data_IF_830852820613
#
_entry.id   IF_830852820613
#
_cell.length_a   1.000
_cell.length_b   1.000
_cell.length_c   1.000
_cell.angle_alpha   90.00
_cell.angle_beta   90.00
_cell.angle_gamma   90.00
#
_symmetry.space_group_name_H-M   'P 1'
#
loop_
_entity.id
_entity.type
_entity.pdbx_description
1 polymer ?
#
# COMPACT_ATOMS: atom_id res chain seq x y z
N UNK A 1 7.19 8.42 14.25
CA UNK A 1 5.97 8.56 14.23
C UNK A 1 5.56 7.09 13.93
N UNK A 2 4.15 6.50 14.63
CA UNK A 2 3.83 5.40 14.97
C UNK A 2 3.56 4.40 14.05
N UNK A 3 4.34 3.34 14.18
CA UNK A 3 4.71 1.98 12.90
C UNK A 3 3.51 1.65 12.22
N UNK A 4 2.30 2.19 12.28
CA UNK A 4 1.25 2.18 11.53
C UNK A 4 0.99 1.12 10.05
N UNK A 5 0.97 -0.79 10.70
CA UNK A 5 0.84 -1.07 10.01
C UNK A 5 0.45 -0.84 8.65
N UNK A 6 -1.41 -0.63 8.80
CA UNK A 6 -2.18 -0.36 8.09
C UNK A 6 -2.37 0.93 7.46
N UNK A 7 -2.11 1.42 6.64
CA UNK A 7 -2.93 2.69 5.73
C UNK A 7 -4.16 2.86 5.59
N UNK A 8 -4.72 4.29 5.90
CA UNK A 8 -5.94 4.36 5.88
C UNK A 8 -5.94 5.16 4.36
N UNK A 9 -7.29 4.84 3.86
CA UNK A 9 -7.94 5.71 2.32
C UNK A 9 -7.55 6.72 1.88
N UNK A 10 -7.46 7.61 3.46
CA UNK A 10 -7.20 9.51 3.14
C UNK A 10 -5.51 9.20 2.93
N UNK A 11 -4.46 8.74 3.85
CA UNK A 11 -3.18 8.18 3.68
C UNK A 11 -3.11 7.77 1.73
N UNK A 12 -3.42 6.82 1.68
CA UNK A 12 -3.43 6.12 0.34
C UNK A 12 -3.72 6.95 -0.99
N UNK A 13 -4.68 8.11 -0.06
CA UNK A 13 -5.06 9.48 -1.50
C UNK A 13 -4.03 10.54 -2.10
N UNK A 14 -4.10 10.52 -0.57
CA UNK A 14 -2.62 11.98 -0.04
C UNK A 14 -1.38 11.58 -1.10
N UNK A 15 -0.63 10.03 -1.07
CA UNK A 15 0.26 9.42 -1.07
C UNK A 15 0.34 9.54 -2.53
N UNK A 16 -0.79 8.96 -3.15
CA UNK A 16 -0.79 8.74 -4.62
C UNK A 16 -1.46 9.96 -5.24
N UNK A 17 -1.96 10.63 -4.89
CA UNK A 17 -1.96 12.04 -5.40
C UNK A 17 -3.68 12.10 -5.88
N UNK A 18 -4.25 10.83 -5.44
CA UNK A 18 -5.72 10.62 -6.12
C UNK A 18 -7.00 11.50 -5.68
N UNK A 19 -7.75 11.16 -6.15
CA UNK A 19 -9.65 11.33 -5.10
C UNK A 19 -9.34 10.31 -4.11
N UNK A 20 -10.11 10.59 -3.17
CA UNK A 20 -10.57 9.69 -2.15
C UNK A 20 -11.73 8.32 -2.52
N UNK A 21 -12.26 8.60 -3.56
CA UNK A 21 -13.57 7.70 -4.17
C UNK A 21 -12.59 6.84 -4.95
N UNK A 22 -11.71 6.86 -5.61
CA UNK A 22 -10.84 6.67 -6.53
C UNK A 22 -9.53 5.94 -5.87
N UNK A 23 -8.87 5.93 -4.53
CA UNK A 23 -8.43 5.27 -3.44
C UNK A 23 -8.79 3.90 -3.00
N UNK A 24 -9.83 4.49 -2.63
CA UNK A 24 -11.37 3.04 -2.41
C UNK A 24 -11.48 2.06 -3.39
N UNK A 25 -11.15 2.27 -4.64
CA UNK A 25 -11.41 1.88 -5.72
C UNK A 25 -10.24 0.42 -5.56
N UNK A 26 -9.15 1.72 -5.45
CA UNK A 26 -7.64 0.73 -5.59
C UNK A 26 -7.44 -0.25 -4.24
N UNK A 27 -7.92 0.26 -3.16
CA UNK A 27 -7.41 -0.69 -1.87
C UNK A 27 -8.83 -1.45 -1.70
N UNK A 28 -9.65 -1.32 -2.47
CA UNK A 28 -10.80 -2.79 -2.77
C UNK A 28 -9.94 -3.96 -3.74
N UNK A 29 -9.06 -3.67 -4.76
CA UNK A 29 -8.54 -4.58 -5.57
C UNK A 29 -7.68 -5.39 -5.49
N UNK A 30 -6.70 -4.29 -4.26
CA UNK A 30 -5.32 -5.01 -3.65
C UNK A 30 -6.13 -5.46 -3.00
N UNK A 31 -6.91 -5.54 -2.06
CA UNK A 31 -7.33 -6.62 -0.93
C UNK A 31 -8.32 -7.59 -1.44
N UNK A 32 -9.11 -7.96 -2.74
CA UNK A 32 -8.77 -8.86 -3.52
C UNK A 32 -8.57 -9.89 -4.01
N UNK A 33 -7.03 -9.16 -4.43
CA UNK A 33 -5.51 -9.85 -4.73
C UNK A 33 -5.12 -10.23 -3.43
N UNK A 34 -4.85 -9.68 -2.65
CA UNK A 34 -4.53 -10.07 -1.22
C UNK A 34 -4.85 -10.96 -0.35
N UNK A 35 -6.76 -10.95 -0.63
CA UNK A 35 -7.32 -12.31 -0.09
C UNK A 35 -7.30 -13.50 -1.02
N UNK A 36 -6.40 -13.22 -1.98
CA UNK A 36 -6.33 -14.36 -3.28
C UNK A 36 -5.35 -15.31 -2.73
N UNK A 37 -4.15 -14.65 -1.94
CA UNK A 37 -2.97 -15.17 -1.49
C UNK A 37 -3.11 -15.49 -0.45
N UNK A 38 -4.01 -15.52 0.39
CA UNK A 38 -4.38 -16.33 1.46
C UNK A 38 -3.78 -15.13 2.80
N UNK A 39 -4.04 -13.96 2.64
CA UNK A 39 -3.64 -12.94 3.55
C UNK A 39 -4.88 -12.36 4.30
N UNK A 40 -4.91 -12.11 5.05
CA UNK A 40 -6.32 -11.16 5.95
C UNK A 40 -6.47 -10.12 5.16
N UNK A 41 -7.31 -9.54 5.11
CA UNK A 41 -7.68 -8.04 4.50
C UNK A 41 -8.88 -7.67 4.99
N UNK A 42 -8.73 -5.96 4.90
CA UNK A 42 -9.33 -5.20 5.91
C UNK A 42 -10.09 -3.83 4.96
N UNK A 43 -11.64 -3.79 4.90
CA UNK A 43 -12.28 -3.05 4.09
C UNK A 43 -11.81 -1.55 4.41
N UNK A 44 -11.58 -0.72 3.48
CA UNK A 44 -11.07 0.79 3.93
C UNK A 44 -9.61 1.00 4.81
N UNK A 45 -8.66 -0.29 4.62
CA UNK A 45 -7.36 -0.23 5.19
C UNK A 45 -6.11 -1.40 4.10
N UNK A 46 -5.51 -0.75 3.68
CA UNK A 46 -4.13 -1.66 3.20
C UNK A 46 -3.08 -2.10 3.85
N UNK A 47 -2.49 -3.07 3.71
CA UNK A 47 -1.42 -3.46 4.66
C UNK A 47 0.00 -2.25 3.93
N UNK A 48 0.59 -1.51 4.92
CA UNK A 48 2.10 -0.39 4.38
C UNK A 48 2.60 -1.04 3.33
N UNK A 49 3.31 -1.94 3.85
CA UNK A 49 4.02 -2.68 3.62
C UNK A 49 4.01 -3.58 2.02
N UNK A 50 2.90 -4.46 1.99
CA UNK A 50 2.14 -4.62 0.79
C UNK A 50 1.73 -3.21 -0.64
N UNK A 51 1.25 -2.55 0.19
CA UNK A 51 0.96 -1.42 -0.64
C UNK A 51 2.26 -0.93 -1.44
N UNK A 52 3.07 -0.27 -0.65
CA UNK A 52 4.50 -0.23 -1.30
C UNK A 52 5.22 -1.25 -2.12
N UNK A 53 5.19 -2.31 -1.41
CA UNK A 53 5.82 -3.58 -2.56
C UNK A 53 5.17 -3.64 -3.89
N UNK A 54 3.58 -3.22 -3.68
CA UNK A 54 2.67 -3.07 -5.25
C UNK A 54 2.88 -2.70 -5.96
N UNK A 55 2.97 -0.88 -5.55
CA UNK A 55 3.25 0.19 -6.44
C UNK A 55 4.65 0.72 -6.61
N UNK A 56 5.86 0.30 -5.64
CA UNK A 56 7.24 0.31 -5.88
C UNK A 56 8.39 -0.46 -5.80
N UNK A 57 7.34 -1.76 -6.58
CA UNK A 57 7.84 -2.89 -7.14
C UNK A 57 8.99 -2.99 -7.16
N UNK A 58 10.40 -3.13 -6.43
CA UNK A 58 11.88 -2.97 -6.44
C UNK A 58 12.45 -1.50 -6.21
N UNK A 59 12.31 -0.69 -5.60
CA UNK A 59 14.18 -0.21 -5.41
C UNK A 59 14.26 -0.68 -3.51
N UNK A 60 14.51 -1.81 -3.55
CA UNK A 60 15.60 -2.06 -2.45
C UNK A 60 16.80 -1.79 -3.26
N UNK A 61 17.37 -0.46 -3.19
CA UNK A 61 18.25 0.21 -3.14
C UNK A 61 19.46 -1.06 -2.05
N UNK A 62 19.61 -1.71 -2.40
CA UNK A 62 20.90 -2.81 -1.84
C UNK A 62 21.85 -1.39 -2.91
N UNK A 63 22.74 -1.37 -2.09
CA UNK A 63 23.79 -1.11 -3.03
C UNK A 63 23.95 0.17 -3.75
N UNK A 64 23.67 1.80 -3.26
CA UNK A 64 24.73 2.75 -3.17
C UNK A 64 25.11 2.94 -2.14
N UNK A 65 26.11 2.48 -1.41
CA UNK A 65 26.98 3.01 -0.07
C UNK A 65 28.24 3.54 -1.33
N UNK A 66 27.80 4.78 -1.79
CA UNK A 66 29.17 5.59 -2.30
C UNK A 66 29.48 5.97 -1.19
N UNK A 67 31.19 6.18 -1.90
CA UNK A 67 31.92 6.72 -1.17
C UNK A 67 32.56 7.98 -0.97
#
# INVERSE_FOLDING_TARGET
MANQIFMRVDEVAEELGVSVPYAYKLIRQMNEELAKTGCITISGRIDRKFFHEKFYGTRTETARKGE
#
